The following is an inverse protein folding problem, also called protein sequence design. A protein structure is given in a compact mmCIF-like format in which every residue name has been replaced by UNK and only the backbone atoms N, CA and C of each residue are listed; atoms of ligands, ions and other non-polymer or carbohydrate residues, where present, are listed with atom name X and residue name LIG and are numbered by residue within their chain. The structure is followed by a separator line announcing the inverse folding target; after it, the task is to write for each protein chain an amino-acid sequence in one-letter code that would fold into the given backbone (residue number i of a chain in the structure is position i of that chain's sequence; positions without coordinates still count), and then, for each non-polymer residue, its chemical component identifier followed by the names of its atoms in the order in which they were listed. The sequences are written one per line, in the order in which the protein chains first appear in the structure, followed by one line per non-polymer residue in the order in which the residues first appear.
data_IF_126812367508
#
_entry.id   IF_126812367508
#
_cell.length_a   1.000
_cell.length_b   1.000
_cell.length_c   1.000
_cell.angle_alpha   90.00
_cell.angle_beta   90.00
_cell.angle_gamma   90.00
#
_symmetry.space_group_name_H-M   'P 1'
#
loop_
_entity.id
_entity.type
_entity.pdbx_description
1 polymer ?
#
# COMPACT_ATOMS: atom_id res chain seq x y z
N UNK A 1 -12.73 36.49 -18.79
CA UNK A 1 -13.86 36.85 -18.22
C UNK A 1 -13.28 38.23 -17.27
N UNK A 2 -12.58 38.97 -17.99
CA UNK A 2 -12.20 39.59 -17.27
C UNK A 2 -12.77 41.29 -17.54
N UNK A 3 -13.83 41.40 -18.55
CA UNK A 3 -14.48 42.81 -19.36
C UNK A 3 -15.25 43.24 -17.97
N UNK A 4 -15.29 44.84 -18.19
CA UNK A 4 -16.07 45.35 -17.27
C UNK A 4 -17.92 45.06 -17.14
N UNK A 5 -18.82 45.35 -16.72
CA UNK A 5 -19.96 44.56 -16.57
C UNK A 5 -20.56 46.69 -17.02
N UNK A 6 -19.89 47.53 -16.23
CA UNK A 6 -20.52 48.58 -16.34
C UNK A 6 -19.79 49.81 -17.60
N UNK A 7 -20.35 50.71 -17.77
CA UNK A 7 -20.09 51.55 -19.15
C UNK A 7 -19.38 52.72 -18.09
N UNK A 8 -18.64 53.57 -19.61
CA UNK A 8 -18.09 54.64 -18.57
C UNK A 8 -18.69 55.10 -17.88
N UNK A 9 -20.29 56.05 -17.76
CA UNK A 9 -20.63 56.81 -16.94
C UNK A 9 -20.96 55.90 -15.83
N UNK A 10 -20.50 54.66 -15.30
CA UNK A 10 -21.39 53.91 -14.18
C UNK A 10 -22.36 52.75 -13.91
N UNK A 11 -22.76 53.10 -15.20
CA UNK A 11 -24.22 52.37 -15.48
C UNK A 11 -23.80 51.12 -15.77
N UNK A 12 -24.58 49.89 -15.07
CA UNK A 12 -25.22 48.45 -15.81
C UNK A 12 -25.15 48.91 -17.67
N UNK A 13 -24.15 47.77 -18.20
CA UNK A 13 -24.37 48.07 -19.36
C UNK A 13 -25.59 47.39 -20.91
N UNK A 14 -26.21 48.21 -21.16
CA UNK A 14 -27.15 47.67 -21.96
C UNK A 14 -27.53 46.85 -22.80
N UNK A 15 -26.20 46.82 -23.75
CA UNK A 15 -25.69 45.81 -24.69
C UNK A 15 -25.56 44.34 -24.22
N UNK A 16 -26.24 43.79 -22.49
CA UNK A 16 -25.57 42.85 -22.13
C UNK A 16 -26.50 42.42 -21.20
N UNK A 17 -27.01 40.65 -20.81
CA UNK A 17 -27.62 40.87 -19.49
C UNK A 17 -26.77 41.01 -18.28
N UNK A 18 -25.99 41.45 -17.76
CA UNK A 18 -25.23 41.68 -16.53
C UNK A 18 -25.38 41.08 -15.71
N UNK A 19 -26.54 40.66 -15.34
CA UNK A 19 -27.27 39.46 -14.13
C UNK A 19 -27.14 37.76 -14.89
N UNK A 20 -27.33 37.75 -15.75
CA UNK A 20 -26.45 36.31 -16.75
C UNK A 20 -25.17 36.66 -16.58
N UNK A 21 -24.43 37.31 -16.91
CA UNK A 21 -23.45 37.39 -16.92
C UNK A 21 -21.91 37.37 -16.00
N UNK A 22 -22.83 38.02 -14.62
CA UNK A 22 -22.71 37.89 -13.23
C UNK A 22 -22.53 36.54 -12.64
N UNK A 23 -23.63 35.58 -12.79
CA UNK A 23 -24.17 34.13 -12.20
C UNK A 23 -23.11 33.25 -13.31
N UNK A 24 -23.22 33.65 -14.55
CA UNK A 24 -22.21 32.21 -15.51
C UNK A 24 -20.79 32.96 -14.92
N UNK A 25 -20.28 34.08 -14.69
CA UNK A 25 -18.93 33.92 -14.22
C UNK A 25 -18.56 33.81 -12.70
N UNK A 26 -19.35 34.05 -12.20
CA UNK A 26 -19.28 33.00 -10.42
C UNK A 26 -19.35 31.72 -10.56
N UNK A 27 -20.25 30.75 -11.85
CA UNK A 27 -20.20 29.46 -11.45
C UNK A 27 -18.74 28.72 -12.12
N UNK A 28 -18.19 29.93 -13.09
CA UNK A 28 -17.19 29.59 -14.17
C UNK A 28 -16.10 29.74 -12.79
N UNK A 29 -15.64 30.54 -12.14
CA UNK A 29 -14.81 30.50 -10.97
C UNK A 29 -14.97 29.78 -10.21
N UNK A 30 -16.06 29.16 -9.49
CA UNK A 30 -16.04 27.80 -8.99
C UNK A 30 -15.76 26.70 -9.45
N UNK A 31 -16.34 26.49 -10.92
CA UNK A 31 -15.76 25.54 -11.45
C UNK A 31 -14.37 25.35 -11.90
N UNK A 32 -13.89 26.32 -12.01
CA UNK A 32 -12.04 26.34 -11.78
C UNK A 32 -11.26 26.25 -10.57
N UNK A 33 -11.98 26.52 -9.30
CA UNK A 33 -11.43 26.14 -8.13
C UNK A 33 -11.67 25.05 -7.93
N UNK A 34 -12.52 24.37 -7.84
CA UNK A 34 -12.94 22.89 -7.99
C UNK A 34 -12.17 22.19 -8.39
N UNK A 35 -11.98 22.13 -9.82
CA UNK A 35 -11.19 21.59 -11.07
C UNK A 35 -9.94 21.72 -9.95
N UNK A 36 -9.28 22.84 -9.57
CA UNK A 36 -7.70 22.83 -9.52
C UNK A 36 -7.81 21.95 -8.20
N UNK A 37 -8.87 22.01 -7.19
CA UNK A 37 -8.83 21.37 -5.99
C UNK A 37 -8.37 19.98 -6.26
N UNK A 38 -9.26 19.45 -7.16
CA UNK A 38 -9.09 18.12 -7.67
C UNK A 38 -7.83 17.95 -8.49
N UNK A 39 -7.28 18.64 -9.19
CA UNK A 39 -5.89 18.13 -9.46
C UNK A 39 -5.26 18.21 -8.44
N UNK A 40 -4.81 18.88 -7.65
CA UNK A 40 -3.93 19.22 -6.76
C UNK A 40 -4.20 18.07 -5.80
N UNK A 41 -5.37 17.00 -5.55
CA UNK A 41 -5.46 16.04 -4.55
C UNK A 41 -5.12 15.19 -5.47
N UNK A 42 -5.47 14.47 -6.55
CA UNK A 42 -4.77 13.65 -6.99
C UNK A 42 -3.20 14.00 -7.34
N UNK A 43 -2.36 15.16 -7.47
CA UNK A 43 -1.19 15.49 -7.76
C UNK A 43 -0.04 14.51 -6.24
N UNK A 44 -1.27 15.15 -5.44
CA UNK A 44 -0.85 14.87 -3.52
C UNK A 44 -0.62 13.48 -3.43
N UNK A 45 -1.69 12.53 -4.37
CA UNK A 45 -1.62 11.04 -3.62
C UNK A 45 -0.74 10.90 -4.94
N UNK A 46 -0.77 10.90 -6.25
CA UNK A 46 0.63 10.34 -6.71
C UNK A 46 2.46 10.29 -6.13
N UNK A 47 2.22 11.84 -5.21
CA UNK A 47 3.79 12.11 -4.71
C UNK A 47 3.68 10.81 -3.92
N UNK A 48 2.53 10.78 -3.06
CA UNK A 48 2.50 9.71 -1.77
C UNK A 48 2.89 8.06 -2.47
N UNK A 49 2.67 7.84 -3.50
CA UNK A 49 3.03 6.41 -3.87
C UNK A 49 4.19 6.19 -4.55
N UNK A 50 4.75 7.38 -5.41
CA UNK A 50 6.05 7.45 -5.92
C UNK A 50 6.99 8.39 -5.25
N UNK A 51 7.00 8.64 -4.35
CA UNK A 51 7.91 9.11 -2.94
C UNK A 51 8.20 8.41 -1.72
N UNK A 52 8.55 7.30 -1.39
CA UNK A 52 9.02 6.35 -0.69
C UNK A 52 9.40 6.78 0.76
N UNK A 53 9.98 8.05 0.45
CA UNK A 53 11.19 9.25 1.65
C UNK A 53 9.96 9.90 2.37
N UNK A 54 8.70 10.68 1.81
CA UNK A 54 8.07 11.77 2.02
C UNK A 54 6.30 11.10 2.40
N UNK A 55 5.76 10.26 2.83
CA UNK A 55 5.06 10.27 3.33
C UNK A 55 4.91 10.85 4.80
N UNK A 56 3.67 11.42 4.73
CA UNK A 56 3.22 12.58 5.76
C UNK A 56 2.90 11.55 7.26
N UNK A 57 4.48 11.72 8.03
CA UNK A 57 4.07 10.73 9.53
C UNK A 57 2.40 11.41 10.37
N UNK A 58 1.46 11.40 9.15
CA UNK A 58 0.32 11.47 10.32
C UNK A 58 -0.83 10.39 9.73
N UNK A 59 0.09 9.06 9.67
CA UNK A 59 -0.17 7.53 10.75
C UNK A 59 1.21 8.35 11.97
N UNK A 60 0.22 8.00 12.80
CA UNK A 60 1.77 7.46 13.91
C UNK A 60 2.34 6.13 13.58
N UNK A 61 3.38 6.29 13.92
CA UNK A 61 4.09 5.17 13.11
C UNK A 61 3.62 4.02 14.58
N UNK A 62 2.57 3.39 13.84
CA UNK A 62 2.15 1.77 14.69
C UNK A 62 4.05 0.97 14.41
N UNK A 63 4.71 2.00 15.13
CA UNK A 63 6.09 1.72 16.28
C UNK A 63 5.73 0.09 16.31
N UNK A 64 4.80 -0.96 16.21
CA UNK A 64 4.51 -1.88 16.45
C UNK A 64 4.78 -2.69 15.53
N UNK A 65 5.56 -2.50 14.47
CA UNK A 65 6.57 -3.74 13.49
C UNK A 65 7.95 -3.80 14.15
N UNK A 66 7.84 -2.93 15.20
CA UNK A 66 9.56 -3.31 15.96
C UNK A 66 9.10 -4.32 16.86
N UNK A 67 8.30 -4.49 17.49
CA UNK A 67 7.75 -5.72 18.85
C UNK A 67 7.73 -6.81 18.08
N UNK A 68 7.20 -7.22 17.33
CA UNK A 68 6.52 -8.69 16.50
C UNK A 68 7.59 -9.55 16.90
N UNK A 69 7.89 -9.75 17.78
CA UNK A 69 8.35 -11.49 18.71
C UNK A 69 8.44 -12.42 17.14
N UNK A 70 9.49 -13.35 17.17
CA UNK A 70 9.10 -14.86 16.02
C UNK A 70 8.08 -14.83 16.73
N UNK A 71 6.87 -15.77 15.69
CA UNK A 71 6.08 -16.87 16.30
C UNK A 71 6.59 -18.18 15.69
N UNK A 72 7.08 -18.33 14.33
CA UNK A 72 7.50 -19.91 14.38
C UNK A 72 9.49 -20.01 14.22
N UNK A 73 9.41 -20.85 14.11
CA UNK A 73 11.09 -21.29 13.83
C UNK A 73 10.86 -22.59 13.00
N UNK A 74 11.42 -22.48 12.09
CA UNK A 74 12.39 -23.65 10.85
C UNK A 74 12.81 -24.43 11.42
N UNK A 75 12.09 -26.14 11.53
CA UNK A 75 12.85 -26.82 12.27
C UNK A 75 13.52 -27.59 11.39
N UNK A 76 12.97 -27.96 9.86
CA UNK A 76 13.85 -29.10 8.53
C UNK A 76 13.47 -28.24 7.62
N UNK A 77 13.98 -28.19 6.68
CA UNK A 77 13.60 -27.88 4.98
C UNK A 77 14.34 -28.94 4.39
N UNK A 78 13.19 -29.50 3.45
CA UNK A 78 13.77 -30.48 2.58
C UNK A 78 14.40 -29.95 1.66
N UNK A 79 15.10 -31.08 1.05
CA UNK A 79 15.85 -30.32 -0.32
C UNK A 79 15.26 -30.44 -1.43
N UNK A 80 15.60 -29.59 -2.35
CA UNK A 80 14.64 -29.26 -3.22
C UNK A 80 13.09 -28.33 -3.28
N UNK A 81 13.22 -28.30 -1.92
CA UNK A 81 11.74 -28.28 -1.56
C UNK A 81 11.30 -26.22 -2.11
N UNK A 82 10.45 -25.74 -2.08
CA UNK A 82 10.07 -24.05 -2.25
C UNK A 82 11.09 -23.23 -1.47
N UNK A 83 10.81 -23.81 -0.07
CA UNK A 83 11.48 -23.39 1.18
C UNK A 83 12.97 -23.06 1.11
N UNK A 84 13.85 -24.24 0.62
CA UNK A 84 15.29 -24.26 -0.03
C UNK A 84 15.51 -23.81 -1.06
N UNK A 85 14.52 -23.38 -1.82
CA UNK A 85 14.82 -22.68 -3.29
C UNK A 85 14.73 -21.24 -2.59
N UNK A 86 14.00 -20.86 -2.09
CA UNK A 86 13.75 -19.39 -1.16
C UNK A 86 15.14 -18.99 -0.53
N UNK A 87 15.91 -20.14 0.19
CA UNK A 87 16.79 -19.99 0.91
C UNK A 87 16.72 -19.83 2.42
N UNK A 88 15.45 -20.61 3.05
CA UNK A 88 15.60 -20.98 4.18
C UNK A 88 15.97 -21.81 4.86
N UNK A 89 16.36 -21.37 5.84
CA UNK A 89 17.30 -22.38 6.55
C UNK A 89 16.58 -22.57 7.81
N UNK A 90 17.23 -23.68 8.86
CA UNK A 90 17.06 -24.54 9.67
C UNK A 90 17.33 -23.86 10.33
N UNK A 91 16.92 -23.42 11.77
CA UNK A 91 16.94 -22.46 12.61
C UNK A 91 17.00 -21.39 12.72
N UNK A 92 16.06 -20.96 11.24
CA UNK A 92 15.26 -19.24 11.50
C UNK A 92 13.92 -19.38 11.66
N UNK A 93 14.30 -17.64 12.16
CA UNK A 93 13.40 -17.64 13.20
C UNK A 93 11.76 -16.55 12.35
N UNK A 94 10.85 -16.87 12.24
CA UNK A 94 9.95 -16.00 11.21
C UNK A 94 9.76 -15.20 12.12
N UNK A 95 9.14 -13.72 11.71
CA UNK A 95 9.02 -12.26 11.97
C UNK A 95 7.42 -12.54 11.37
N UNK A 96 7.70 -12.58 9.94
CA UNK A 96 6.60 -11.85 9.28
C UNK A 96 6.36 -12.92 7.91
N UNK A 97 5.54 -13.52 7.40
CA UNK A 97 4.76 -13.90 6.51
C UNK A 97 3.58 -13.75 5.81
N UNK A 98 4.34 -13.21 5.01
CA UNK A 98 3.10 -12.26 3.68
C UNK A 98 2.32 -11.45 4.58
N UNK A 99 1.13 -11.35 4.96
CA UNK A 99 0.17 -10.93 5.30
C UNK A 99 0.07 -11.14 6.81
N UNK A 100 0.56 -12.18 7.28
CA UNK A 100 0.38 -12.77 8.58
C UNK A 100 1.59 -12.56 9.68
N UNK A 101 1.53 -11.77 11.06
CA UNK A 101 1.98 -11.29 12.03
C UNK A 101 2.05 -12.13 13.37
N UNK A 102 2.90 -12.46 14.56
CA UNK A 102 2.61 -13.35 15.46
C UNK A 102 1.40 -12.91 16.06
N UNK A 103 0.86 -11.47 16.09
CA UNK A 103 -0.94 -11.40 16.27
C UNK A 103 -1.55 -12.57 15.81
N UNK A 104 -1.42 -12.82 14.27
CA UNK A 104 -2.88 -13.27 13.64
C UNK A 104 -2.21 -15.00 14.08
N UNK A 105 -1.10 -15.41 14.21
CA UNK A 105 -0.84 -16.87 14.37
C UNK A 105 -0.25 -16.96 15.58
N UNK A 106 -0.97 -16.42 16.75
CA UNK A 106 -0.95 -16.69 18.05
C UNK A 106 -1.34 -17.68 18.77
N UNK A 107 -2.37 -18.55 18.29
CA UNK A 107 -3.45 -19.70 18.22
C UNK A 107 -2.78 -21.01 17.81
N UNK A 108 -3.34 -20.62 16.57
CA UNK A 108 -2.78 -21.52 15.29
C UNK A 108 -2.10 -21.35 14.23
N UNK A 109 -1.35 -22.46 13.87
CA UNK A 109 -0.43 -22.16 12.31
C UNK A 109 -1.46 -22.61 11.34
N UNK A 110 -2.41 -22.74 11.83
CA UNK A 110 -3.96 -22.83 10.77
C UNK A 110 -3.92 -21.94 9.42
N UNK A 111 -4.24 -20.53 10.04
CA UNK A 111 -4.12 -18.97 8.81
C UNK A 111 -2.53 -19.63 8.05
N UNK A 112 -1.25 -19.77 8.22
CA UNK A 112 -0.59 -20.27 7.49
C UNK A 112 -0.42 -21.00 6.03
N UNK A 113 -1.12 -22.26 6.95
CA UNK A 113 -1.55 -22.90 5.80
C UNK A 113 -2.68 -23.01 4.61
N UNK A 114 -3.52 -21.95 5.09
CA UNK A 114 -4.59 -21.19 4.23
C UNK A 114 -3.82 -19.92 3.28
N UNK A 115 -3.44 -19.44 3.97
CA UNK A 115 -2.79 -18.68 2.87
C UNK A 115 -1.64 -18.99 2.07
N UNK A 116 -0.69 -20.05 2.05
CA UNK A 116 0.32 -21.19 1.18
C UNK A 116 -0.74 -21.54 0.57
N UNK A 117 -2.11 -22.15 0.92
CA UNK A 117 -3.07 -22.70 -0.13
C UNK A 117 -3.46 -21.34 -1.18
N UNK A 118 -4.28 -20.61 -0.74
CA UNK A 118 -4.40 -19.61 -1.46
C UNK A 118 -3.65 -18.78 -2.21
N UNK A 119 -2.64 -19.31 -1.84
CA UNK A 119 -0.90 -18.67 -2.96
C UNK A 119 -0.40 -19.36 -3.58
N UNK A 120 -0.68 -20.57 -4.08
CA UNK A 120 0.01 -21.31 -5.01
C UNK A 120 0.55 -21.06 -6.09
N UNK A 121 1.31 -20.87 -6.71
CA UNK A 121 2.19 -20.34 -7.47
C UNK A 121 2.58 -18.69 -7.30
N UNK A 122 2.62 -18.34 -6.33
CA UNK A 122 2.43 -16.72 -5.68
C UNK A 122 3.64 -16.71 -5.41
N UNK A 123 4.26 -15.27 -5.32
CA UNK A 123 5.09 -15.04 -4.40
C UNK A 123 5.07 -14.62 -3.02
N UNK A 124 5.19 -14.97 -1.98
CA UNK A 124 5.06 -14.59 -0.48
C UNK A 124 6.49 -13.63 0.35
N UNK A 125 6.40 -12.95 0.46
CA UNK A 125 7.07 -12.44 0.93
C UNK A 125 7.41 -12.33 2.77
N UNK A 126 8.55 -12.79 3.04
CA UNK A 126 8.95 -13.52 4.45
C UNK A 126 10.15 -12.47 4.94
N UNK A 127 9.71 -12.30 6.49
CA UNK A 127 10.61 -11.95 7.01
C UNK A 127 11.13 -12.49 8.38
N UNK A 128 12.68 -13.11 8.44
CA UNK A 128 13.32 -14.21 9.02
C UNK A 128 14.29 -12.95 9.42
N UNK A 129 14.60 -14.07 10.88
CA UNK A 129 15.61 -13.48 11.62
C UNK A 129 16.66 -14.39 12.38
N UNK A 130 17.81 -14.48 11.12
CA UNK A 130 18.84 -15.43 11.15
C UNK A 130 20.14 -15.34 12.01
N UNK A 131 20.70 -15.69 13.11
CA UNK A 131 21.41 -15.14 13.47
C UNK A 131 21.70 -13.66 14.50
N UNK A 132 20.64 -13.02 14.53
CA UNK A 132 19.82 -11.91 14.60
C UNK A 132 19.86 -10.54 13.90
N UNK A 133 19.95 -11.03 12.65
CA UNK A 133 19.79 -9.76 11.69
C UNK A 133 18.55 -10.49 10.47
N UNK A 134 17.93 -9.36 10.36
CA UNK A 134 16.64 -9.76 9.55
C UNK A 134 16.93 -9.72 8.55
N UNK A 135 16.75 -11.00 7.39
CA UNK A 135 17.15 -11.22 6.26
C UNK A 135 15.73 -11.27 5.74
N UNK A 136 14.87 -10.65 4.51
CA UNK A 136 13.43 -10.56 3.38
C UNK A 136 13.98 -11.77 2.53
N UNK A 137 13.19 -12.70 2.52
CA UNK A 137 13.17 -14.34 1.39
C UNK A 137 11.69 -13.98 0.86
N UNK A 138 11.58 -14.13 -0.48
CA UNK A 138 10.60 -14.65 -1.25
C UNK A 138 10.69 -15.90 -1.01
N UNK A 139 9.44 -16.23 -0.65
CA UNK A 139 8.76 -18.11 -0.94
C UNK A 139 7.15 -18.14 -1.97
N UNK A 140 7.80 -18.95 -2.86
CA UNK A 140 6.94 -19.35 -3.73
C UNK A 140 6.12 -21.31 -3.32
N UNK A 141 5.37 -20.83 -2.74
CA UNK A 141 4.41 -22.11 -2.31
C UNK A 141 4.55 -22.95 -4.32
N UNK A 142 4.75 -24.51 -4.08
CA UNK A 142 4.20 -25.09 -5.44
C UNK A 142 3.74 -26.61 -4.65
N UNK A 143 2.97 -27.12 -5.40
CA UNK A 143 2.53 -28.75 -5.55
C UNK A 143 3.73 -29.54 -6.19
N UNK A 144 3.87 -30.63 -5.80
CA UNK A 144 4.68 -31.60 -6.49
C UNK A 144 6.17 -31.61 -6.76
N UNK A 145 6.58 -31.06 -5.84
CA UNK A 145 7.90 -31.05 -5.42
C UNK A 145 8.92 -32.21 -5.12
N UNK A 146 7.91 -33.10 -5.07
CA UNK A 146 8.75 -34.82 -4.90
C UNK A 146 8.35 -34.68 -3.19
N UNK A 147 7.73 -33.83 -2.38
CA UNK A 147 7.92 -34.23 -1.03
C UNK A 147 6.47 -33.90 -0.45
N UNK A 148 5.64 -33.97 0.71
CA UNK A 148 4.21 -33.63 1.51
C UNK A 148 4.03 -32.24 1.49
N UNK A 149 3.35 -31.61 1.43
CA UNK A 149 2.98 -30.36 1.66
C UNK A 149 3.77 -29.13 0.24
N UNK A 150 3.19 -27.81 0.74
CA UNK A 150 3.62 -26.63 -0.48
C UNK A 150 5.24 -26.45 -0.30
N UNK A 151 5.88 -26.43 0.88
CA UNK A 151 6.66 -25.90 1.63
C UNK A 151 7.74 -26.40 1.92
N UNK A 152 7.76 -27.77 2.04
CA UNK A 152 8.65 -28.91 2.36
C UNK A 152 9.48 -28.52 3.48
#
# INVERSE_FOLDING_TARGET
MQTPLVDADGFPRADIDVYAVRSARARIITLRNDLNAVINDIAKALETIYNPASAPKDSEPDSSSAELGPFAKVNTVAPQSPAAEAGLQRDDLIVKFGPLNCRTCSSSLQPLTEVVSANENKHIILKVLRSGQTVHITLTPRMGWGGRGMLG
#
